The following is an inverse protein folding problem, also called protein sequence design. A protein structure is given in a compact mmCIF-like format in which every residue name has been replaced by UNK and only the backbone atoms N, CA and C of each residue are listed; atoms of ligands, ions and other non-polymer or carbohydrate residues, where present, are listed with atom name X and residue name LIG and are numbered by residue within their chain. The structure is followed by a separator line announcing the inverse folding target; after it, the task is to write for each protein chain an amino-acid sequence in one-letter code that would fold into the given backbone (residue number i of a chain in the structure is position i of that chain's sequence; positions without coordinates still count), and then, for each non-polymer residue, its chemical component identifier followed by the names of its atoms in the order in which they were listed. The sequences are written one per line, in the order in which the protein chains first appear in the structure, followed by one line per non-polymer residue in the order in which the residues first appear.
data_IF_011014963650
#
_entry.id   IF_011014963650
#
_cell.length_a   1.000
_cell.length_b   1.000
_cell.length_c   1.000
_cell.angle_alpha   90.00
_cell.angle_beta   90.00
_cell.angle_gamma   90.00
#
_symmetry.space_group_name_H-M   'P 1'
#
loop_
_entity.id
_entity.type
_entity.pdbx_description
1 polymer ?
#
# COMPACT_ATOMS: atom_id res chain seq x y z
N UNK A 1 2.54 21.67 3.30
CA UNK A 1 3.80 21.21 3.42
C UNK A 1 3.75 19.98 2.12
N UNK A 2 4.71 20.20 1.51
CA UNK A 2 4.97 19.16 0.82
C UNK A 2 6.25 18.12 1.29
N UNK A 3 5.45 17.11 1.75
CA UNK A 3 5.96 15.83 2.91
C UNK A 3 7.11 15.02 1.15
N UNK A 4 8.00 14.48 1.20
CA UNK A 4 8.90 14.24 0.45
C UNK A 4 8.43 12.61 0.59
N UNK A 5 7.43 12.32 0.06
CA UNK A 5 7.27 10.30 0.19
C UNK A 5 7.91 9.58 -1.06
N UNK A 6 9.17 10.20 -1.73
CA UNK A 6 9.73 9.26 -2.85
C UNK A 6 10.30 8.05 -2.66
N UNK A 7 10.90 7.79 -1.37
CA UNK A 7 11.39 6.38 -0.72
C UNK A 7 10.18 5.89 -0.96
N UNK A 8 9.01 6.22 -0.67
CA UNK A 8 7.83 5.15 -0.04
C UNK A 8 7.45 4.57 -1.50
N UNK A 9 6.56 3.28 -1.80
CA UNK A 9 6.19 2.78 -3.00
C UNK A 9 5.03 3.20 -3.38
N UNK A 10 4.39 3.11 -4.48
CA UNK A 10 3.22 4.06 -4.83
C UNK A 10 1.84 3.34 -4.13
N UNK A 11 0.70 4.71 -3.33
CA UNK A 11 -0.03 3.79 -2.79
C UNK A 11 0.28 4.09 -1.33
N UNK A 12 0.91 4.96 -0.71
CA UNK A 12 1.84 5.32 0.36
C UNK A 12 1.31 6.79 0.49
N UNK A 13 0.83 6.95 1.64
CA UNK A 13 0.32 8.46 1.56
C UNK A 13 0.80 8.94 3.54
N UNK A 14 1.16 10.05 3.89
CA UNK A 14 1.61 10.62 4.70
C UNK A 14 0.51 11.56 5.71
N UNK A 15 0.33 11.54 6.81
CA UNK A 15 -0.76 11.38 7.79
C UNK A 15 0.18 12.20 8.81
N UNK A 16 -0.47 12.94 9.37
CA UNK A 16 -0.38 13.45 10.90
C UNK A 16 -1.32 13.11 11.86
N UNK A 17 -1.44 12.64 12.84
CA UNK A 17 -1.98 12.13 13.62
C UNK A 17 -2.58 13.64 14.59
N UNK A 18 -3.80 13.33 15.44
CA UNK A 18 -3.87 14.51 16.43
C UNK A 18 -3.17 14.10 17.71
N UNK A 19 -2.79 13.18 17.76
CA UNK A 19 -1.89 13.28 19.41
C UNK A 19 -0.34 13.47 18.89
N UNK A 20 0.40 14.14 17.53
CA UNK A 20 1.56 14.20 17.05
C UNK A 20 2.42 13.40 16.53
N UNK A 21 1.58 12.02 16.15
CA UNK A 21 2.63 11.53 15.59
C UNK A 21 2.43 11.35 13.99
N UNK A 22 3.51 11.28 12.92
CA UNK A 22 3.33 10.88 11.78
C UNK A 22 3.35 9.27 11.38
N UNK A 23 2.61 8.76 10.77
CA UNK A 23 2.32 7.66 9.72
C UNK A 23 2.24 7.79 8.34
N UNK A 24 2.92 6.80 7.97
CA UNK A 24 2.74 6.39 6.41
C UNK A 24 1.73 5.08 5.99
N UNK A 25 1.15 5.24 5.09
CA UNK A 25 -0.45 4.63 5.42
C UNK A 25 -0.09 3.88 4.21
N UNK A 26 0.23 2.74 3.73
CA UNK A 26 0.66 1.78 2.34
C UNK A 26 -0.78 1.46 1.60
N UNK A 27 -1.49 1.76 0.80
CA UNK A 27 -2.62 0.44 0.35
C UNK A 27 -2.05 0.33 -0.79
N UNK A 28 -2.19 -1.04 -0.95
CA UNK A 28 -2.17 -1.45 -2.16
C UNK A 28 -3.07 -1.20 -3.34
N UNK A 29 -2.68 -0.16 -4.32
CA UNK A 29 -3.86 0.39 -5.32
C UNK A 29 -4.17 -1.32 -6.49
N UNK A 30 -3.66 -2.25 -5.93
CA UNK A 30 -3.99 -3.41 -6.74
C UNK A 30 -3.89 -3.42 -8.31
N UNK A 31 -4.15 -4.27 -9.00
CA UNK A 31 -3.15 -4.38 -10.21
C UNK A 31 -4.20 -3.49 -11.69
N UNK A 32 -3.45 -3.10 -12.11
CA UNK A 32 -3.96 -2.31 -13.21
C UNK A 32 -4.34 -3.34 -14.01
N UNK A 33 -5.13 -2.76 -15.14
CA UNK A 33 -5.42 -3.62 -16.03
C UNK A 33 -4.07 -3.82 -17.54
N UNK A 34 -3.61 -2.80 -17.30
CA UNK A 34 -2.21 -3.06 -18.19
C UNK A 34 -0.97 -3.54 -17.85
N UNK A 35 -0.62 -3.29 -16.32
CA UNK A 35 0.17 -4.42 -15.53
C UNK A 35 -0.66 -6.00 -15.37
N UNK A 36 -1.47 -6.31 -15.40
CA UNK A 36 -2.50 -7.22 -16.13
C UNK A 36 -1.57 -8.20 -17.39
N UNK A 37 -2.33 -7.23 -18.51
CA UNK A 37 -1.66 -7.60 -19.81
C UNK A 37 -0.30 -7.91 -20.06
N UNK A 38 0.52 -7.05 -19.17
CA UNK A 38 1.59 -7.50 -19.70
C UNK A 38 2.37 -8.46 -18.58
N UNK A 39 1.46 -8.78 -17.78
CA UNK A 39 1.88 -10.58 -16.93
C UNK A 39 1.42 -11.65 -17.77
N UNK A 40 0.59 -11.05 -18.49
CA UNK A 40 0.10 -12.35 -19.62
C UNK A 40 0.45 -12.58 -20.40
N UNK A 41 1.24 -11.59 -20.73
CA UNK A 41 2.29 -11.75 -22.18
C UNK A 41 3.67 -12.09 -21.27
N UNK A 42 4.19 -12.40 -20.67
CA UNK A 42 4.94 -13.09 -19.83
C UNK A 42 4.83 -14.45 -19.70
N UNK A 43 4.00 -14.54 -19.08
CA UNK A 43 3.45 -16.11 -18.75
C UNK A 43 3.08 -16.62 -20.03
N UNK A 44 2.69 -16.25 -21.17
CA UNK A 44 2.35 -17.17 -22.12
C UNK A 44 3.62 -17.34 -23.00
N UNK A 45 4.42 -16.48 -22.47
CA UNK A 45 6.10 -16.11 -23.61
C UNK A 45 6.44 -17.76 -22.71
N UNK A 46 6.71 -17.58 -21.19
CA UNK A 46 6.81 -18.85 -20.68
C UNK A 46 6.24 -20.24 -20.43
N UNK A 47 5.26 -20.28 -21.62
CA UNK A 47 4.01 -21.18 -21.71
C UNK A 47 3.35 -21.57 -20.36
N UNK A 48 3.16 -20.97 -19.68
CA UNK A 48 1.96 -20.93 -17.95
C UNK A 48 0.96 -20.43 -18.73
N UNK A 49 0.25 -20.74 -18.12
CA UNK A 49 -1.46 -20.18 -18.11
C UNK A 49 -1.46 -18.68 -17.60
N UNK A 50 -2.33 -17.99 -18.09
CA UNK A 50 -2.03 -16.51 -17.95
C UNK A 50 -3.08 -16.15 -16.97
N UNK A 51 -3.30 -14.97 -16.17
CA UNK A 51 -4.10 -14.87 -15.50
C UNK A 51 -5.36 -14.69 -15.36
N UNK A 52 -6.20 -14.55 -16.65
CA UNK A 52 -7.13 -14.85 -16.80
C UNK A 52 -7.45 -16.22 -17.27
N UNK A 53 -6.77 -17.31 -17.52
CA UNK A 53 -6.67 -18.66 -17.08
C UNK A 53 -7.90 -19.10 -15.60
N UNK A 54 -7.60 -18.21 -15.04
CA UNK A 54 -7.92 -18.73 -13.44
C UNK A 54 -7.33 -19.66 -13.03
N UNK A 55 -5.86 -20.14 -13.50
CA UNK A 55 -5.17 -20.58 -12.66
C UNK A 55 -3.77 -19.79 -11.52
N UNK A 56 -3.45 -18.72 -11.94
CA UNK A 56 -3.28 -17.49 -11.04
C UNK A 56 -3.91 -16.75 -10.60
N UNK A 57 -3.99 -16.16 -9.35
CA UNK A 57 -4.83 -15.71 -8.09
C UNK A 57 -3.97 -14.70 -8.20
N UNK A 58 -4.31 -13.39 -8.17
CA UNK A 58 -3.48 -11.89 -7.93
C UNK A 58 -4.13 -11.91 -6.28
N UNK A 59 -3.04 -11.98 -5.32
CA UNK A 59 -3.20 -11.49 -4.11
C UNK A 59 -2.98 -10.13 -3.68
N UNK A 60 -3.99 -9.49 -3.25
CA UNK A 60 -3.87 -8.20 -2.60
C UNK A 60 -3.51 -7.94 -1.39
N UNK A 61 -1.92 -7.41 -1.47
CA UNK A 61 -1.26 -6.85 0.16
C UNK A 61 -2.66 -6.31 0.66
N UNK A 62 -1.79 -6.66 2.33
CA UNK A 62 -2.77 -5.96 3.60
C UNK A 62 -2.21 -4.23 3.19
N UNK A 63 -3.66 -3.49 3.41
CA UNK A 63 -3.48 -2.04 4.13
C UNK A 63 -2.21 -2.13 5.28
N UNK A 64 -0.93 -1.46 5.23
CA UNK A 64 -0.33 -1.46 6.35
C UNK A 64 0.35 -0.20 6.68
N UNK A 65 0.23 0.26 7.90
CA UNK A 65 0.41 1.22 8.64
C UNK A 65 1.77 1.14 9.36
N UNK A 66 2.97 2.57 9.14
CA UNK A 66 4.04 2.40 9.31
C UNK A 66 4.72 4.07 10.10
N UNK A 67 5.45 3.67 10.88
CA UNK A 67 5.89 4.90 11.74
C UNK A 67 6.97 6.16 10.64
N UNK A 68 6.73 7.24 10.21
CA UNK A 68 7.37 7.91 9.62
C UNK A 68 7.66 9.01 10.10
N UNK A 69 9.01 10.06 10.01
CA UNK A 69 9.39 11.18 10.17
C UNK A 69 8.30 12.43 10.11
N UNK A 70 8.49 13.55 10.28
CA UNK A 70 7.26 14.84 10.10
C UNK A 70 8.33 14.60 8.60
N UNK A 71 9.11 14.91 8.29
CA UNK A 71 9.64 14.91 6.88
C UNK A 71 8.95 13.39 5.97
N UNK A 72 8.72 12.67 6.28
CA UNK A 72 8.10 11.29 5.76
C UNK A 72 9.15 10.32 5.32
N UNK A 73 10.23 10.67 6.73
CA UNK A 73 11.15 9.62 5.63
C UNK A 73 10.63 8.12 7.18
N UNK A 74 11.57 7.01 6.94
CA UNK A 74 10.44 5.79 8.01
C UNK A 74 10.92 6.02 8.94
N UNK A 75 10.49 6.01 10.04
CA UNK A 75 11.00 6.21 11.61
C UNK A 75 12.34 5.25 12.03
N UNK A 76 13.27 4.88 11.46
CA UNK A 76 14.13 3.92 11.71
C UNK A 76 14.13 2.51 11.15
N UNK A 77 13.04 2.17 11.41
CA UNK A 77 12.44 0.55 10.66
C UNK A 77 11.03 1.08 10.03
N UNK A 78 11.09 -0.24 8.83
CA UNK A 78 9.68 -0.43 8.07
C UNK A 78 8.80 -1.46 8.94
N UNK A 79 9.17 -1.30 9.97
CA UNK A 79 7.89 -2.23 10.83
C UNK A 79 6.26 -1.88 10.46
N UNK A 80 5.58 -3.02 10.60
CA UNK A 80 4.27 -2.68 10.12
C UNK A 80 4.13 -2.04 11.89
N UNK A 81 3.27 -1.13 12.64
CA UNK A 81 2.72 -1.18 13.70
C UNK A 81 1.31 -1.52 13.48
N UNK A 82 0.68 -1.65 12.66
CA UNK A 82 -0.80 -2.28 12.11
C UNK A 82 -0.87 -2.40 10.54
N UNK A 83 -1.80 -3.81 10.70
CA UNK A 83 -2.09 -4.51 9.50
C UNK A 83 -3.47 -4.84 8.89
N UNK A 84 -4.63 -3.87 8.06
CA UNK A 84 -5.40 -3.67 7.94
C UNK A 84 -5.57 -5.12 6.49
N UNK A 85 -7.04 -5.58 6.66
CA UNK A 85 -7.32 -6.27 5.17
C UNK A 85 -7.03 -5.89 4.10
N UNK A 86 -6.70 -6.22 3.42
CA UNK A 86 -6.48 -6.03 1.85
C UNK A 86 -7.59 -5.19 1.07
N UNK A 87 -7.43 -3.77 0.93
CA UNK A 87 -8.46 -3.13 -0.10
C UNK A 87 -8.69 -1.88 1.10
N UNK A 88 -8.33 -2.05 2.28
CA UNK A 88 -9.28 -1.20 2.97
C UNK A 88 -8.36 0.17 3.05
N UNK A 89 -9.06 0.83 2.70
CA UNK A 89 -8.67 2.46 2.24
C UNK A 89 -7.80 3.29 3.37
N UNK A 90 -7.25 4.23 3.00
CA UNK A 90 -6.16 5.15 4.27
C UNK A 90 -7.27 5.39 5.20
N UNK A 91 -7.70 6.02 4.97
CA UNK A 91 -9.26 6.90 6.02
C UNK A 91 -9.67 5.50 7.06
N UNK A 92 -9.67 4.53 6.27
CA UNK A 92 -10.56 3.87 7.39
C UNK A 92 -9.99 2.86 8.18
N UNK A 93 -8.32 2.53 7.39
CA UNK A 93 -7.40 2.23 8.38
C UNK A 93 -6.59 3.12 9.37
N UNK A 94 -7.03 4.30 8.96
CA UNK A 94 -6.43 4.95 10.46
C UNK A 94 -7.49 5.34 11.56
N UNK A 95 -9.24 5.36 11.25
CA UNK A 95 -9.83 4.73 12.00
C UNK A 95 -9.88 3.42 12.61
N UNK A 96 -9.86 2.33 12.18
CA UNK A 96 -9.22 1.28 12.70
C UNK A 96 -8.37 1.21 14.04
N UNK A 97 -7.24 2.22 13.75
CA UNK A 97 -6.14 2.85 15.28
C UNK A 97 -6.59 3.46 15.94
N UNK A 98 -7.88 4.32 15.70
CA UNK A 98 -8.80 4.85 16.86
C UNK A 98 -7.96 7.19 16.00
N UNK A 99 -7.99 6.99 14.99
CA UNK A 99 -7.49 8.35 14.18
C UNK A 99 -9.04 8.81 13.43
N UNK A 100 -8.89 10.00 13.25
CA UNK A 100 -9.82 11.02 13.00
C UNK A 100 -9.15 11.32 11.66
N UNK A 101 -9.65 11.46 10.27
CA UNK A 101 -8.78 11.71 8.92
C UNK A 101 -9.82 13.37 8.98
N UNK A 102 -9.10 14.35 9.34
CA UNK A 102 -10.18 15.58 9.25
C UNK A 102 -9.48 15.98 7.53
#
# INVERSE_FOLDING_TARGET
MDTDMAIWGLGVVHYRTSDGLDLAVSVDAGMTEHAKAHLDETLSELGQPVITSGVHRILMEPTVIMACTPTGEPAGSLDRLHECAPGTSHEDALAQIGYAVT
#
